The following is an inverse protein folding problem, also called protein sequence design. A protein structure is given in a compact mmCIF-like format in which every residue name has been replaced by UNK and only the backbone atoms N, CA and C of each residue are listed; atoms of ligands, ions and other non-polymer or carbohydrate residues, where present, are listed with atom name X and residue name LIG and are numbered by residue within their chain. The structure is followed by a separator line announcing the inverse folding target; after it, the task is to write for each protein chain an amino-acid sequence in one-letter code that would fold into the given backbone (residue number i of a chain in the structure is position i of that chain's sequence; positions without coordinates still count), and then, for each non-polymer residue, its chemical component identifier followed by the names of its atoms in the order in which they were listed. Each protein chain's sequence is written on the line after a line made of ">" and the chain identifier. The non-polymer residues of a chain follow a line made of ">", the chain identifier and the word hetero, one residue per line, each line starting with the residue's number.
data_IF_760009648388
#
_entry.id   IF_760009648388
#
_cell.length_a   1.000
_cell.length_b   1.000
_cell.length_c   1.000
_cell.angle_alpha   90.00
_cell.angle_beta   90.00
_cell.angle_gamma   90.00
#
_symmetry.space_group_name_H-M   'P 1'
#
loop_
_entity.id
_entity.type
_entity.pdbx_description
1 polymer ?
#
# COMPACT_ATOMS: atom_id res chain seq x y z
N UNK A 1 -17.32 16.71 14.58
CA UNK A 1 -16.26 15.47 14.26
C UNK A 1 -17.18 14.28 13.83
N UNK A 2 -17.71 13.48 13.05
CA UNK A 2 -17.73 12.54 12.55
C UNK A 2 -17.08 11.34 13.58
N UNK A 3 -17.79 10.75 14.49
CA UNK A 3 -17.59 9.57 15.82
C UNK A 3 -16.87 8.44 14.61
N UNK A 4 -15.35 8.35 14.64
CA UNK A 4 -15.05 7.00 13.20
C UNK A 4 -15.15 6.17 14.52
N UNK A 5 -15.14 4.52 14.18
CA UNK A 5 -14.90 3.82 14.69
C UNK A 5 -13.70 3.25 15.88
N UNK A 6 -13.79 2.94 17.05
CA UNK A 6 -13.06 2.49 17.74
C UNK A 6 -11.45 1.97 17.14
N UNK A 7 -10.20 2.48 17.24
CA UNK A 7 -9.30 2.04 16.02
C UNK A 7 -8.59 2.91 15.08
N UNK A 8 -9.94 3.50 14.40
CA UNK A 8 -9.98 4.24 12.88
C UNK A 8 -9.04 5.45 13.75
N UNK A 9 -8.33 5.76 12.62
CA UNK A 9 -7.29 6.82 12.56
C UNK A 9 -7.20 8.23 12.13
N UNK A 10 -6.24 8.78 12.07
CA UNK A 10 -6.19 9.95 10.57
C UNK A 10 -5.81 9.42 9.25
N UNK A 11 -4.88 8.63 9.29
CA UNK A 11 -4.91 7.87 8.19
C UNK A 11 -5.95 6.92 7.10
N UNK A 12 -6.58 6.94 7.85
CA UNK A 12 -7.95 5.53 7.08
C UNK A 12 -9.02 5.50 8.78
N UNK A 13 -9.90 4.58 8.61
CA UNK A 13 -10.53 3.69 9.01
C UNK A 13 -11.12 2.24 8.67
N UNK A 14 -10.80 1.60 10.28
CA UNK A 14 -11.39 0.62 9.83
C UNK A 14 -12.51 0.09 9.44
N UNK A 15 -12.98 -1.11 8.44
CA UNK A 15 -14.31 -1.70 8.29
C UNK A 15 -14.36 -2.85 8.53
N UNK A 16 -15.52 -3.48 7.96
CA UNK A 16 -15.54 -5.16 8.05
C UNK A 16 -15.61 -5.51 6.08
N UNK A 17 -14.69 -6.48 5.74
CA UNK A 17 -14.61 -6.91 4.30
C UNK A 17 -15.83 -7.73 4.13
N UNK A 18 -15.78 -8.15 2.63
CA UNK A 18 -16.75 -9.00 2.38
C UNK A 18 -17.28 -10.30 3.15
N UNK A 19 -16.50 -10.56 3.90
CA UNK A 19 -15.96 -11.89 4.79
C UNK A 19 -16.42 -11.65 6.17
N UNK A 20 -16.86 -10.36 6.57
CA UNK A 20 -16.62 -9.84 7.91
C UNK A 20 -15.38 -9.74 8.66
N UNK A 21 -14.47 -9.98 8.51
CA UNK A 21 -13.27 -9.78 8.80
C UNK A 21 -12.99 -8.21 8.45
N UNK A 22 -12.07 -7.84 9.67
CA UNK A 22 -11.46 -6.11 10.01
C UNK A 22 -10.37 -6.17 8.77
N UNK A 23 -10.41 -4.98 8.14
CA UNK A 23 -9.30 -4.41 7.13
C UNK A 23 -9.55 -3.10 7.21
N UNK A 24 -8.57 -2.56 6.70
CA UNK A 24 -8.47 -1.29 7.50
C UNK A 24 -7.92 -0.44 5.56
N UNK A 25 -9.09 0.59 5.46
CA UNK A 25 -9.24 1.30 4.69
C UNK A 25 -8.03 2.76 4.77
N UNK A 26 -7.04 2.85 4.03
CA UNK A 26 -6.16 3.65 3.85
C UNK A 26 -6.92 4.83 3.18
N UNK A 27 -7.04 5.84 3.68
CA UNK A 27 -7.58 7.13 3.28
C UNK A 27 -6.13 8.02 2.53
N UNK A 28 -5.24 8.19 3.53
CA UNK A 28 -4.30 9.68 3.68
C UNK A 28 -3.34 9.94 1.90
N UNK A 29 -3.75 10.97 1.49
CA UNK A 29 -2.64 11.27 0.35
C UNK A 29 -1.53 11.73 0.99
N UNK A 30 -0.43 10.67 0.71
CA UNK A 30 1.38 10.55 1.95
C UNK A 30 2.01 11.74 0.93
N UNK A 31 1.56 12.17 -0.40
CA UNK A 31 2.36 12.61 -0.87
C UNK A 31 2.36 14.52 -1.02
N UNK A 32 0.78 14.83 -0.32
CA UNK A 32 0.82 16.27 0.31
C UNK A 32 0.14 16.40 1.45
N UNK A 33 0.07 15.10 2.60
CA UNK A 33 -0.43 15.15 3.84
C UNK A 33 1.18 15.44 4.74
N UNK A 34 1.40 16.72 5.27
CA UNK A 34 2.55 16.66 5.96
C UNK A 34 2.90 15.64 7.47
N UNK A 35 1.03 15.22 7.97
CA UNK A 35 1.08 14.81 8.93
C UNK A 35 1.44 12.99 8.67
N UNK A 36 1.24 12.33 7.08
CA UNK A 36 2.00 11.04 6.46
C UNK A 36 3.70 11.10 6.58
N UNK A 37 4.12 12.17 6.85
CA UNK A 37 6.13 11.83 8.08
C UNK A 37 6.02 11.24 8.90
N UNK A 38 6.74 10.21 8.50
CA UNK A 38 6.88 9.43 10.21
C UNK A 38 8.55 9.36 10.25
N UNK A 39 8.94 9.39 11.25
CA UNK A 39 10.10 9.78 11.93
C UNK A 39 11.07 8.49 11.62
N UNK A 40 11.83 8.19 9.93
CA UNK A 40 12.58 7.34 9.84
C UNK A 40 14.23 7.73 8.97
N UNK A 41 14.90 6.46 8.70
CA UNK A 41 15.87 6.88 8.26
C UNK A 41 15.83 6.49 6.70
N UNK A 42 15.87 7.73 5.87
CA UNK A 42 15.55 8.16 4.38
C UNK A 42 16.08 6.90 3.35
N UNK A 43 17.75 6.63 4.05
CA UNK A 43 18.04 5.18 3.36
C UNK A 43 17.74 4.08 3.39
N UNK A 44 16.62 4.01 4.87
CA UNK A 44 16.21 2.57 4.62
C UNK A 44 14.52 2.69 4.42
N UNK A 45 14.02 3.34 4.13
CA UNK A 45 12.72 3.18 4.29
C UNK A 45 12.23 5.00 3.84
N UNK A 46 11.13 5.36 2.95
CA UNK A 46 10.53 6.79 2.39
C UNK A 46 10.16 7.47 4.06
N UNK A 47 10.09 8.32 4.09
CA UNK A 47 9.17 8.63 5.35
C UNK A 47 7.75 8.89 5.28
N UNK A 48 7.44 9.37 4.11
CA UNK A 48 5.75 8.72 3.68
C UNK A 48 5.30 7.13 3.06
N UNK A 49 6.19 6.46 3.60
CA UNK A 49 5.98 5.09 2.78
C UNK A 49 4.61 4.21 4.12
N UNK A 50 3.95 4.16 4.31
CA UNK A 50 3.01 3.59 5.10
C UNK A 50 2.82 2.07 4.50
N UNK A 51 3.44 1.02 5.17
CA UNK A 51 3.07 -0.58 5.11
C UNK A 51 2.30 -1.39 5.88
N UNK A 52 1.87 -2.34 5.37
CA UNK A 52 0.91 -3.92 5.79
C UNK A 52 1.91 -4.83 5.04
N UNK A 53 1.86 -5.61 6.37
CA UNK A 53 2.61 -7.09 6.28
C UNK A 53 1.48 -8.42 5.79
N UNK A 54 1.72 -8.84 4.48
CA UNK A 54 0.89 -10.13 3.99
C UNK A 54 1.56 -10.88 4.02
N UNK A 55 1.67 -12.54 4.68
CA UNK A 55 2.22 -13.39 4.24
C UNK A 55 1.63 -14.77 5.19
N UNK A 56 2.64 -15.70 5.51
CA UNK A 56 2.61 -16.90 5.61
C UNK A 56 3.55 -17.58 6.30
N UNK A 57 3.51 -19.00 6.86
CA UNK A 57 4.94 -19.09 7.82
C UNK A 57 6.61 -19.08 7.20
N UNK A 58 6.29 -18.97 5.72
CA UNK A 58 7.58 -18.76 4.38
C UNK A 58 7.51 -17.71 3.82
N UNK A 59 6.50 -17.01 3.59
CA UNK A 59 6.94 -15.56 2.52
C UNK A 59 6.19 -14.43 3.33
N UNK A 60 6.46 -13.45 3.17
CA UNK A 60 6.21 -12.23 3.85
C UNK A 60 5.87 -10.82 2.59
N UNK A 61 5.31 -10.38 2.57
CA UNK A 61 5.15 -8.98 1.70
C UNK A 61 4.81 -8.08 2.29
N UNK A 62 5.55 -6.89 1.82
CA UNK A 62 5.51 -5.60 2.42
C UNK A 62 4.35 -5.07 1.16
N UNK A 63 3.46 -4.63 1.60
CA UNK A 63 2.66 -3.99 0.70
C UNK A 63 2.56 -2.60 1.23
N UNK A 64 3.17 -1.64 0.31
CA UNK A 64 3.07 -0.39 0.32
C UNK A 64 2.03 0.25 0.05
N UNK A 65 1.49 1.55 0.98
CA UNK A 65 0.43 2.42 0.57
C UNK A 65 0.66 3.23 -0.89
N UNK A 66 2.04 2.77 -1.66
CA UNK A 66 2.47 3.41 -2.84
C UNK A 66 1.75 2.64 -3.52
N UNK A 67 1.18 1.35 -3.00
CA UNK A 67 -0.03 0.71 -4.03
C UNK A 67 1.48 -0.96 -4.43
N UNK A 68 2.70 -0.48 -4.51
CA UNK A 68 3.71 -1.84 -4.89
C UNK A 68 3.35 -2.39 -3.48
N UNK A 69 4.43 -4.21 -3.78
CA UNK A 69 4.16 -5.14 -3.09
C UNK A 69 5.91 -5.72 -3.12
N UNK A 70 6.55 -5.57 -2.00
CA UNK A 70 8.27 -6.24 -1.96
C UNK A 70 7.96 -7.39 -0.97
N UNK A 71 8.54 -8.59 -2.09
CA UNK A 71 8.52 -9.69 -1.21
C UNK A 71 10.15 -10.32 -0.27
N UNK A 72 9.55 -10.15 0.97
CA UNK A 72 11.00 -10.39 1.72
C UNK A 72 11.38 -11.86 1.88
N UNK A 73 11.98 -12.24 2.00
CA UNK A 73 12.91 -13.67 2.21
C UNK A 73 13.72 -13.72 3.10
N UNK A 74 13.91 -14.88 4.03
CA UNK A 74 14.75 -14.74 5.03
C UNK A 74 15.34 -15.69 5.13
N UNK A 75 15.31 -17.35 4.41
CA UNK A 75 16.33 -17.93 4.21
C UNK A 75 17.64 -17.42 3.74
N UNK A 76 18.85 -18.04 4.16
CA UNK A 76 19.74 -17.70 3.79
C UNK A 76 20.64 -16.39 4.56
N UNK A 77 19.45 -15.49 5.06
CA UNK A 77 20.11 -14.00 5.19
C UNK A 77 18.26 -13.08 4.61
N UNK A 78 18.45 -12.03 5.16
CA UNK A 78 17.23 -11.39 5.08
C UNK A 78 17.53 -10.48 3.74
N UNK A 79 16.69 -10.56 2.53
CA UNK A 79 16.24 -10.03 1.89
C UNK A 79 15.17 -9.66 1.23
N UNK A 80 15.09 -8.35 -0.09
CA UNK A 80 13.59 -8.31 -0.75
C UNK A 80 13.98 -9.04 -2.06
N UNK A 81 13.33 -9.25 -2.51
CA UNK A 81 13.60 -10.42 -4.02
C UNK A 81 12.76 -9.23 -5.16
N UNK A 82 12.51 -8.20 -5.16
CA UNK A 82 11.88 -7.02 -6.01
C UNK A 82 12.05 -5.97 -5.19
N UNK A 83 13.19 -5.59 -5.27
CA UNK A 83 13.22 -4.21 -4.72
C UNK A 83 12.62 -3.09 -5.32
N UNK A 84 12.01 -1.85 -4.73
CA UNK A 84 12.08 -0.45 -5.48
C UNK A 84 12.60 0.47 -5.34
N UNK A 85 13.32 0.40 -6.79
CA UNK A 85 14.42 1.14 -7.12
C UNK A 85 13.71 2.04 -8.28
N UNK A 86 13.28 3.10 -8.05
CA UNK A 86 12.96 4.13 -9.43
C UNK A 86 13.72 4.54 -10.47
N UNK A 87 14.99 4.83 -9.78
CA UNK A 87 16.14 5.47 -10.38
C UNK A 87 16.82 4.44 -11.36
N UNK A 88 16.18 3.17 -11.30
CA UNK A 88 16.88 1.89 -12.61
C UNK A 88 15.72 1.65 -13.29
N UNK A 89 14.46 2.00 -13.07
CA UNK A 89 13.60 1.60 -13.64
C UNK A 89 12.79 0.37 -12.85
N UNK A 90 13.20 0.03 -11.98
CA UNK A 90 12.49 -1.64 -10.42
C UNK A 90 11.52 -0.83 -9.80
N UNK A 91 9.99 -1.28 -10.05
CA UNK A 91 8.81 -0.13 -9.74
C UNK A 91 8.72 -1.74 -8.76
N UNK A 92 9.39 -2.29 -8.08
CA UNK A 92 8.65 -3.57 -7.08
C UNK A 92 7.51 -4.54 -8.16
N UNK A 93 6.62 -5.49 -7.68
CA UNK A 93 5.37 -5.47 -8.00
C UNK A 93 4.05 -5.78 -7.18
N UNK A 94 3.30 -6.42 -7.95
CA UNK A 94 2.21 -6.46 -6.98
C UNK A 94 0.92 -4.86 -7.63
N UNK A 95 1.23 -4.07 -8.65
CA UNK A 95 0.13 -3.67 -9.59
C UNK A 95 -0.10 -4.27 -10.92
N UNK A 96 -0.52 -3.04 -11.51
CA UNK A 96 -0.63 -3.64 -12.90
C UNK A 96 -1.48 -2.13 -13.50
N UNK A 97 -1.42 -2.53 -14.64
CA UNK A 97 -1.64 -1.51 -15.97
C UNK A 97 -3.22 -2.01 -16.63
N UNK A 98 -3.70 -1.25 -17.05
CA UNK A 98 -5.07 -1.96 -18.02
C UNK A 98 -4.76 -0.56 -19.06
N UNK A 99 -4.90 -0.55 -20.06
CA UNK A 99 -4.33 0.09 -21.25
C UNK A 99 -5.74 -0.26 -22.34
N UNK A 100 -6.43 0.70 -22.88
CA UNK A 100 -7.09 0.69 -24.23
C UNK A 100 -6.60 2.27 -24.87
N UNK A 101 -7.47 2.30 -25.49
CA UNK A 101 -6.74 3.38 -26.83
C UNK A 101 -7.32 4.56 -26.60
N UNK A 102 -7.92 4.74 -24.78
CA UNK A 102 -8.28 6.01 -24.54
C UNK A 102 -7.24 6.69 -23.75
N UNK A 103 -7.15 5.33 -22.74
CA UNK A 103 -6.62 5.23 -21.71
C UNK A 103 -5.81 4.59 -21.06
N UNK A 104 -4.97 4.97 -20.02
CA UNK A 104 -3.79 4.02 -19.04
C UNK A 104 -4.59 4.24 -17.77
N UNK A 105 -4.89 3.26 -16.97
CA UNK A 105 -5.10 2.78 -16.25
C UNK A 105 -3.95 2.10 -15.00
N UNK A 106 -3.61 2.80 -13.69
CA UNK A 106 -2.37 1.95 -13.20
C UNK A 106 -3.18 2.01 -11.45
N UNK A 107 -2.59 0.22 -11.05
CA UNK A 107 -2.90 0.45 -9.27
C UNK A 107 -1.42 0.80 -8.87
N UNK A 108 -0.72 1.44 -9.07
CA UNK A 108 0.51 2.37 -8.39
C UNK A 108 0.31 3.76 -8.10
N UNK A 109 0.09 3.96 -6.86
CA UNK A 109 -0.20 5.07 -6.06
C UNK A 109 0.66 6.52 -6.87
N UNK A 110 -0.53 7.44 -7.45
CA UNK A 110 0.31 8.71 -7.86
C UNK A 110 -0.67 9.82 -7.39
N UNK A 111 -1.23 9.46 -6.11
CA UNK A 111 -1.91 11.06 -5.41
C UNK A 111 -3.30 10.87 -5.65
N UNK A 112 -3.77 10.38 -6.83
CA UNK A 112 -5.52 10.44 -6.92
C UNK A 112 -6.23 9.88 -5.88
N UNK A 113 -7.26 10.61 -5.49
CA UNK A 113 -7.96 10.03 -4.86
C UNK A 113 -9.37 9.02 -5.31
N UNK A 114 -9.13 8.17 -6.68
CA UNK A 114 -9.76 7.48 -7.08
C UNK A 114 -8.95 6.18 -6.65
N UNK A 115 -8.05 5.70 -6.55
CA UNK A 115 -7.67 4.44 -6.02
C UNK A 115 -7.37 4.73 -4.56
N UNK A 116 -8.71 3.28 -4.00
CA UNK A 116 -8.68 2.65 -2.94
C UNK A 116 -7.51 2.35 -2.75
N UNK A 117 -7.06 1.90 -1.23
CA UNK A 117 -5.95 0.99 -0.69
C UNK A 117 -6.59 0.04 0.45
N UNK A 118 -6.70 -0.78 0.55
CA UNK A 118 -7.15 -1.48 1.70
C UNK A 118 -6.08 -2.72 2.14
N UNK A 119 -5.92 -2.49 3.10
CA UNK A 119 -5.48 -3.38 4.06
C UNK A 119 -5.55 -4.33 5.27
N UNK A 120 -5.84 -5.38 4.47
CA UNK A 120 -7.01 -6.40 5.33
C UNK A 120 -6.32 -7.78 6.18
N UNK A 121 -6.90 -8.44 6.57
CA UNK A 121 -6.17 -9.35 7.47
C UNK A 121 -5.47 -10.88 6.33
N UNK A 122 -4.60 -10.59 5.83
CA UNK A 122 -4.08 -12.00 5.13
C UNK A 122 -4.21 -11.35 3.67
N UNK A 123 -4.42 -9.57 3.23
CA UNK A 123 -4.16 -8.94 2.02
C UNK A 123 -4.47 -7.86 1.67
N UNK A 124 -4.05 -7.56 0.32
CA UNK A 124 -3.64 -6.13 -0.13
C UNK A 124 -4.66 -6.03 -0.95
N UNK A 125 -5.76 -5.37 -1.29
CA UNK A 125 -6.50 -4.74 -1.97
C UNK A 125 -6.79 -3.65 -2.58
N UNK A 126 -6.84 -3.28 -3.75
CA UNK A 126 -6.51 -2.13 -4.70
C UNK A 126 -7.80 -2.49 -5.51
N UNK A 127 -8.48 -0.78 -5.84
CA UNK A 127 -9.63 -0.80 -6.71
C UNK A 127 -9.51 0.75 -6.84
N UNK A 128 -9.38 0.80 -8.39
CA UNK A 128 -9.99 1.82 -8.98
C UNK A 128 -11.18 2.29 -9.25
N UNK A 129 -11.27 3.59 -8.68
CA UNK A 129 -12.82 3.90 -8.75
C UNK A 129 -13.39 4.38 -10.36
N UNK A 130 -14.17 3.84 -11.44
CA UNK A 130 -13.99 4.46 -12.45
C UNK A 130 -14.68 6.17 -11.89
N UNK A 131 -14.97 6.68 -12.68
CA UNK A 131 -15.44 8.27 -13.18
C UNK A 131 -16.94 7.75 -13.81
#
# INVERSE_FOLDING_TARGET
>A
MNVKEYGSGYFGDWIFDEHGLPAYEYKCNQLVDEKAKTFTNPKLRNPIEHFHQVGNDRLVAIASNFGYVQVRQDEGGPKILNDYNPENFQYAGGFGYLVDDNEILCTLYNGSDELKRIFGVGYFRKILLSK
#
